data_IF_322498568787
#
_entry.id   IF_322498568787
#
_cell.length_a   1.000
_cell.length_b   1.000
_cell.length_c   1.000
_cell.angle_alpha   90.00
_cell.angle_beta   90.00
_cell.angle_gamma   90.00
#
_symmetry.space_group_name_H-M   'P 1'
#
loop_
_entity.id
_entity.type
_entity.pdbx_description
1 polymer ?
#
# COMPACT_ATOMS: atom_id res chain seq x y z
N UNK A 1 -12.20 -16.47 -19.51
CA UNK A 1 -11.91 -15.36 -20.09
C UNK A 1 -11.36 -14.63 -18.43
N UNK A 2 -12.18 -13.42 -17.72
CA UNK A 2 -11.75 -13.04 -16.62
C UNK A 2 -11.40 -13.86 -15.14
N UNK A 3 -12.18 -15.27 -15.24
CA UNK A 3 -11.72 -16.48 -14.28
C UNK A 3 -10.60 -17.21 -14.99
N UNK A 4 -10.05 -17.22 -16.07
CA UNK A 4 -8.82 -17.69 -16.23
C UNK A 4 -7.93 -16.71 -16.06
N UNK A 5 -8.20 -15.54 -16.39
CA UNK A 5 -6.71 -14.25 -15.90
C UNK A 5 -7.12 -14.64 -14.23
N UNK A 6 -7.54 -15.03 -13.80
CA UNK A 6 -7.97 -14.73 -12.39
C UNK A 6 -7.22 -16.17 -11.58
N UNK A 7 -7.38 -16.88 -12.46
CA UNK A 7 -6.58 -18.44 -12.05
C UNK A 7 -5.36 -18.03 -12.64
N UNK A 8 -4.90 -17.54 -13.04
CA UNK A 8 -3.27 -17.39 -13.83
C UNK A 8 -2.71 -16.59 -12.82
N UNK A 9 -3.39 -15.54 -12.19
CA UNK A 9 -2.77 -14.75 -11.36
C UNK A 9 -2.93 -15.07 -9.91
N UNK A 10 -4.05 -15.75 -9.18
CA UNK A 10 -3.92 -16.42 -8.54
C UNK A 10 -4.07 -17.84 -8.25
N UNK A 11 -3.07 -18.68 -8.85
CA UNK A 11 -3.24 -20.20 -8.81
C UNK A 11 -3.00 -21.29 -7.71
N UNK A 12 -3.45 -20.32 -6.67
CA UNK A 12 -3.33 -20.74 -5.21
C UNK A 12 -5.30 -20.45 -4.38
N UNK A 13 -5.50 -19.15 -5.20
CA UNK A 13 -6.66 -19.12 -4.50
C UNK A 13 -8.14 -20.25 -4.79
N UNK A 14 -8.73 -19.87 -4.12
CA UNK A 14 -9.71 -20.49 -4.30
C UNK A 14 -10.86 -20.13 -5.28
N UNK A 15 -10.43 -19.68 -6.22
CA UNK A 15 -11.14 -19.95 -7.53
C UNK A 15 -11.99 -21.25 -7.74
N UNK A 16 -11.47 -22.56 -7.79
CA UNK A 16 -11.58 -23.51 -8.17
C UNK A 16 -12.81 -24.45 -7.05
N UNK A 17 -13.34 -23.36 -5.87
CA UNK A 17 -14.45 -23.62 -5.02
C UNK A 17 -15.71 -22.40 -5.08
N UNK A 18 -15.69 -21.79 -5.70
CA UNK A 18 -16.44 -20.77 -6.66
C UNK A 18 -17.75 -21.37 -7.20
N UNK A 19 -18.59 -22.04 -6.92
CA UNK A 19 -19.31 -23.00 -7.50
C UNK A 19 -20.05 -21.43 -8.46
N UNK A 20 -19.69 -20.58 -8.35
CA UNK A 20 -20.58 -19.23 -9.04
C UNK A 20 -19.22 -18.31 -9.02
N UNK A 21 -19.13 -17.42 -10.45
CA UNK A 21 -18.55 -16.57 -10.21
C UNK A 21 -19.22 -14.88 -9.58
N UNK A 22 -18.39 -14.65 -9.07
CA UNK A 22 -18.44 -13.47 -7.92
C UNK A 22 -19.42 -12.44 -8.62
N UNK A 23 -20.65 -11.85 -8.04
CA UNK A 23 -21.89 -11.28 -8.57
C UNK A 23 -20.98 -9.68 -9.19
N UNK A 24 -20.11 -9.26 -8.54
CA UNK A 24 -18.96 -8.12 -8.35
C UNK A 24 -18.39 -8.48 -10.14
N UNK A 25 -17.95 -9.23 -10.32
CA UNK A 25 -17.32 -9.40 -11.57
C UNK A 25 -18.32 -9.97 -12.83
N UNK A 26 -19.88 -10.43 -12.02
CA UNK A 26 -20.55 -10.24 -13.55
C UNK A 26 -21.12 -8.76 -13.40
N UNK A 27 -21.26 -8.26 -12.92
CA UNK A 27 -21.26 -6.37 -12.81
C UNK A 27 -20.55 -6.04 -13.53
N UNK A 28 -19.09 -6.14 -12.98
CA UNK A 28 -18.32 -5.69 -14.13
C UNK A 28 -18.60 -5.61 -15.36
N UNK A 29 -18.45 -6.81 -15.97
CA UNK A 29 -19.39 -6.49 -17.35
C UNK A 29 -19.92 -5.78 -18.20
N UNK A 30 -20.65 -5.54 -17.13
CA UNK A 30 -22.44 -4.60 -17.57
C UNK A 30 -22.02 -3.47 -17.44
N UNK A 31 -20.75 -2.95 -16.52
CA UNK A 31 -20.23 -1.28 -16.27
C UNK A 31 -19.98 -1.09 -17.54
N UNK A 32 -20.31 0.15 -17.02
CA UNK A 32 -19.59 0.99 -18.25
C UNK A 32 -18.20 1.41 -18.68
N UNK A 33 -17.52 1.26 -17.47
CA UNK A 33 -15.99 1.73 -17.62
C UNK A 33 -15.59 0.33 -16.50
N UNK A 34 -14.58 -0.50 -17.23
CA UNK A 34 -14.16 -1.84 -16.52
C UNK A 34 -13.01 -1.30 -16.22
N UNK A 35 -12.55 -1.37 -15.03
CA UNK A 35 -11.31 -1.02 -14.42
C UNK A 35 -10.78 -2.23 -13.60
N UNK A 36 -9.80 -2.77 -14.04
CA UNK A 36 -9.24 -3.94 -13.45
C UNK A 36 -7.80 -3.46 -12.56
N UNK A 37 -7.21 -3.33 -11.39
CA UNK A 37 -6.70 -3.08 -10.78
C UNK A 37 -5.82 -4.32 -10.16
N UNK A 38 -4.43 -4.29 -10.36
CA UNK A 38 -3.66 -5.71 -9.43
C UNK A 38 -2.69 -4.61 -8.94
N UNK A 39 -2.46 -5.20 -7.49
CA UNK A 39 -1.62 -4.65 -6.80
C UNK A 39 -0.55 -5.78 -6.56
N UNK A 40 0.99 -5.41 -5.82
CA UNK A 40 1.53 -6.22 -5.57
C UNK A 40 1.94 -7.23 -6.49
N UNK A 41 2.51 -7.35 -8.02
CA UNK A 41 2.35 -8.35 -9.14
C UNK A 41 3.60 -8.93 -8.62
N UNK A 42 4.44 -8.37 -8.24
CA UNK A 42 5.87 -9.09 -7.59
C UNK A 42 5.10 -9.87 -6.80
N UNK A 43 4.50 -10.38 -5.69
CA UNK A 43 4.51 -11.71 -5.15
C UNK A 43 4.05 -12.81 -5.80
N UNK A 44 3.51 -12.42 -7.12
CA UNK A 44 3.18 -13.79 -7.88
C UNK A 44 4.22 -14.27 -9.05
N UNK A 45 5.19 -12.77 -9.29
CA UNK A 45 6.02 -13.47 -10.26
C UNK A 45 7.09 -14.35 -9.67
N UNK A 46 7.19 -14.22 -8.49
CA UNK A 46 8.07 -14.88 -8.00
C UNK A 46 7.81 -16.52 -7.68
N UNK A 47 6.56 -16.87 -8.17
CA UNK A 47 6.06 -18.72 -8.28
C UNK A 47 6.16 -18.96 -9.57
N UNK A 48 7.34 -19.10 -10.41
CA UNK A 48 7.70 -20.61 -11.08
C UNK A 48 7.65 -19.64 -12.28
N UNK A 49 8.35 -18.94 -12.71
CA UNK A 49 8.48 -18.20 -13.98
C UNK A 49 7.23 -18.24 -14.50
N UNK A 50 5.85 -18.37 -13.62
CA UNK A 50 4.59 -17.77 -14.32
C UNK A 50 4.49 -16.15 -14.93
N UNK A 51 5.33 -15.62 -15.18
CA UNK A 51 5.25 -14.05 -15.91
C UNK A 51 4.99 -14.13 -17.53
N UNK A 52 5.22 -14.93 -17.66
CA UNK A 52 4.49 -15.30 -19.35
C UNK A 52 3.32 -15.34 -19.21
N UNK A 53 2.86 -16.15 -18.52
CA UNK A 53 1.67 -17.14 -18.51
C UNK A 53 0.81 -15.85 -17.96
N UNK A 54 1.08 -14.91 -17.06
CA UNK A 54 0.37 -13.82 -16.59
C UNK A 54 0.34 -12.65 -17.99
N UNK A 55 1.37 -12.31 -18.30
CA UNK A 55 0.88 -11.52 -19.22
C UNK A 55 0.35 -11.87 -20.35
N UNK A 56 -0.03 -12.99 -21.10
CA UNK A 56 -0.94 -13.39 -22.24
C UNK A 56 -1.87 -13.58 -21.93
N UNK A 57 -2.28 -13.74 -20.50
CA UNK A 57 -3.66 -13.96 -20.09
C UNK A 57 -4.07 -12.38 -20.20
N UNK A 58 -3.35 -10.96 -19.35
CA UNK A 58 -3.63 -10.00 -19.57
C UNK A 58 -3.59 -9.01 -20.27
N UNK A 59 -3.01 -9.79 -21.68
CA UNK A 59 -2.72 -9.38 -23.24
C UNK A 59 -4.10 -9.72 -23.59
N UNK A 60 -4.82 -10.71 -23.77
CA UNK A 60 -6.17 -11.29 -23.79
C UNK A 60 -7.19 -10.35 -23.27
N UNK A 61 -7.11 -10.08 -22.13
CA UNK A 61 -8.06 -9.27 -21.38
C UNK A 61 -8.21 -8.20 -21.67
N UNK A 62 -6.92 -7.57 -22.46
CA UNK A 62 -6.75 -6.17 -22.27
C UNK A 62 -7.23 -5.72 -23.78
N UNK A 63 -7.19 -7.09 -24.67
CA UNK A 63 -7.84 -6.84 -26.12
C UNK A 63 -9.09 -7.21 -26.26
N UNK A 64 -9.54 -7.94 -25.09
CA UNK A 64 -10.97 -8.23 -25.13
C UNK A 64 -12.38 -7.14 -25.60
N UNK A 65 -13.19 -7.29 -26.21
CA UNK A 65 -14.31 -6.43 -26.79
C UNK A 65 -14.91 -5.54 -25.48
N UNK A 66 -14.57 -6.18 -24.24
CA UNK A 66 -14.92 -5.48 -23.10
C UNK A 66 -14.47 -3.95 -22.27
N UNK A 67 -13.32 -3.57 -23.18
CA UNK A 67 -12.33 -2.68 -23.31
C UNK A 67 -12.06 -2.31 -22.18
N UNK A 68 -11.46 -3.28 -21.60
CA UNK A 68 -10.96 -3.64 -19.87
C UNK A 68 -9.94 -2.53 -19.73
N UNK A 69 -9.36 -1.45 -18.68
CA UNK A 69 -8.40 -0.84 -18.82
C UNK A 69 -7.75 -1.39 -17.40
N UNK A 70 -6.45 -2.14 -17.61
CA UNK A 70 -5.90 -2.48 -16.45
C UNK A 70 -4.50 -1.86 -15.99
N UNK A 71 -4.60 -1.82 -14.22
CA UNK A 71 -3.80 -0.96 -13.80
C UNK A 71 -3.35 -2.00 -12.89
N UNK A 72 -1.66 -1.77 -12.91
CA UNK A 72 -0.75 -2.81 -12.11
C UNK A 72 0.19 -2.30 -11.66
N UNK A 73 0.15 -2.51 -10.36
CA UNK A 73 1.33 -1.77 -9.46
C UNK A 73 1.93 -2.87 -8.97
N UNK A 74 3.35 -2.21 -8.76
CA UNK A 74 4.75 -3.27 -8.06
C UNK A 74 5.65 -2.63 -8.02
N UNK A 75 6.24 -3.29 -7.03
CA UNK A 75 7.65 -2.72 -6.85
C UNK A 75 8.88 -3.37 -8.08
N UNK A 76 8.46 -4.46 -8.74
CA UNK A 76 9.69 -4.45 -9.26
C UNK A 76 9.40 -4.42 -10.69
N UNK A 77 10.43 -3.51 -11.30
CA UNK A 77 10.32 -2.26 -12.05
C UNK A 77 10.43 -3.02 -13.31
N UNK A 78 11.66 -4.10 -13.15
CA UNK A 78 12.07 -5.13 -14.21
C UNK A 78 10.40 -5.99 -15.18
N UNK A 79 9.65 -6.36 -14.08
CA UNK A 79 8.36 -6.80 -14.68
C UNK A 79 7.53 -5.73 -15.43
N UNK A 80 7.41 -4.56 -14.85
CA UNK A 80 6.51 -3.62 -15.75
C UNK A 80 7.21 -3.00 -16.98
N UNK A 81 8.64 -3.29 -17.25
CA UNK A 81 9.22 -2.70 -18.73
C UNK A 81 8.91 -4.13 -19.28
N UNK A 82 8.86 -5.38 -18.99
CA UNK A 82 8.79 -6.57 -19.16
C UNK A 82 7.47 -6.57 -20.16
N UNK A 83 6.42 -6.39 -19.44
CA UNK A 83 5.09 -6.49 -19.57
C UNK A 83 4.81 -5.29 -21.19
N UNK A 84 5.67 -4.33 -20.75
CA UNK A 84 5.42 -2.50 -21.93
C UNK A 84 5.89 -3.21 -23.14
N UNK A 85 6.67 -4.17 -23.11
CA UNK A 85 6.90 -4.96 -24.76
C UNK A 85 5.82 -5.38 -24.84
N UNK A 86 5.13 -6.16 -24.41
CA UNK A 86 3.96 -7.05 -25.01
C UNK A 86 3.30 -6.38 -25.87
N UNK A 87 3.55 -7.42 -27.41
CA UNK A 87 3.82 -6.34 -28.45
C UNK A 87 1.47 -5.98 -28.77
N UNK A 88 1.28 -5.22 -29.05
CA UNK A 88 -0.28 -4.97 -29.55
C UNK A 88 -1.04 -4.52 -27.93
N UNK A 89 -0.64 -4.07 -26.93
CA UNK A 89 -1.08 -3.45 -26.05
C UNK A 89 -0.83 -2.17 -25.86
N UNK A 90 -1.57 -1.09 -25.75
CA UNK A 90 -1.12 0.48 -25.32
C UNK A 90 -1.01 0.71 -23.99
N UNK A 91 0.18 0.45 -23.48
CA UNK A 91 0.53 0.33 -22.29
C UNK A 91 1.61 1.94 -21.84
N UNK A 92 1.31 2.88 -20.60
CA UNK A 92 2.23 3.72 -20.25
C UNK A 92 2.78 2.98 -18.66
N UNK A 93 4.04 3.42 -18.06
CA UNK A 93 4.33 3.27 -17.29
C UNK A 93 4.66 4.50 -16.69
N UNK A 94 4.29 4.82 -15.18
CA UNK A 94 4.06 5.81 -14.45
C UNK A 94 5.30 5.47 -13.44
N UNK A 95 6.16 5.95 -13.10
CA UNK A 95 7.32 5.93 -11.97
C UNK A 95 6.77 6.32 -10.71
N UNK A 96 6.52 5.74 -9.93
CA UNK A 96 6.25 6.16 -8.50
C UNK A 96 7.40 6.33 -7.65
N UNK A 97 7.84 7.63 -7.22
CA UNK A 97 9.01 7.47 -6.48
C UNK A 97 9.05 6.62 -4.90
N UNK A 98 7.91 6.07 -4.35
CA UNK A 98 8.10 5.87 -3.14
C UNK A 98 8.56 7.13 -2.19
N UNK A 99 8.30 7.75 -2.58
CA UNK A 99 9.03 8.86 -1.45
C UNK A 99 8.25 9.76 -1.63
N UNK A 100 8.00 10.52 -0.20
CA UNK A 100 7.16 12.13 0.27
C UNK A 100 8.40 12.81 0.17
N UNK A 101 8.13 13.83 -0.42
CA UNK A 101 9.03 15.11 -0.44
C UNK A 101 8.87 15.92 1.32
N UNK A 102 9.65 16.69 1.76
CA UNK A 102 9.76 17.11 3.17
C UNK A 102 8.62 17.78 3.16
N UNK A 103 8.35 18.83 2.27
CA UNK A 103 7.70 19.49 1.99
C UNK A 103 5.74 18.81 2.47
N UNK A 104 5.73 18.06 1.97
CA UNK A 104 4.41 17.21 1.70
C UNK A 104 4.00 16.59 3.03
N UNK A 105 5.27 16.08 3.79
CA UNK A 105 5.38 14.82 4.90
C UNK A 105 3.70 15.68 5.93
N UNK A 106 3.62 16.12 6.36
CA UNK A 106 3.12 16.75 7.03
C UNK A 106 1.14 17.04 6.52
N UNK A 107 1.07 16.96 4.90
CA UNK A 107 -0.13 16.72 4.26
C UNK A 107 -0.18 15.44 4.41
N UNK A 108 0.52 14.65 3.77
CA UNK A 108 0.13 13.37 3.95
C UNK A 108 -0.26 12.81 5.09
N UNK A 109 0.91 12.84 6.43
CA UNK A 109 0.14 12.65 7.90
C UNK A 109 -1.36 12.64 7.92
N UNK A 110 -1.58 14.58 7.65
CA UNK A 110 -2.67 15.10 7.90
C UNK A 110 -3.75 14.68 7.47
N UNK A 111 -3.83 13.87 5.55
CA UNK A 111 -4.51 13.26 4.87
C UNK A 111 -5.03 12.07 5.71
N UNK A 112 -4.16 10.95 6.08
CA UNK A 112 -4.09 9.61 6.88
C UNK A 112 -5.16 9.84 7.96
N UNK A 113 -4.86 11.38 9.21
CA UNK A 113 -5.63 10.78 10.02
C UNK A 113 -7.14 11.44 9.43
N UNK A 114 -7.64 12.27 8.89
CA UNK A 114 -8.70 12.59 8.27
C UNK A 114 -9.06 11.85 7.94
N UNK A 115 -8.72 10.88 6.39
CA UNK A 115 -9.44 9.66 5.91
C UNK A 115 -10.23 8.30 7.55
N UNK A 116 -8.79 8.19 7.99
CA UNK A 116 -9.02 7.59 9.44
C UNK A 116 -10.06 7.54 10.10
N UNK A 117 -10.63 8.86 10.78
CA UNK A 117 -11.41 9.79 11.42
C UNK A 117 -13.18 9.84 11.04
N UNK A 118 -12.86 9.97 9.22
CA UNK A 118 -14.08 10.01 8.93
C UNK A 118 -14.76 8.19 8.38
N UNK A 119 -13.75 7.44 8.06
CA UNK A 119 -13.75 6.45 7.93
C UNK A 119 -14.39 5.30 9.16
N UNK A 120 -13.75 5.29 10.31
CA UNK A 120 -13.66 4.82 11.49
C UNK A 120 -15.09 5.59 12.45
N UNK A 121 -15.26 7.26 12.00
CA UNK A 121 -15.98 7.68 13.18
C UNK A 121 -15.53 8.11 14.55
N UNK A 122 -14.38 8.09 14.16
CA UNK A 122 -13.31 8.36 15.53
C UNK A 122 -12.88 10.15 15.33
N UNK A 123 -12.51 10.35 16.81
CA UNK A 123 -11.45 11.75 16.52
C UNK A 123 -10.00 11.56 17.03
N UNK A 124 -9.47 11.08 16.30
CA UNK A 124 -7.88 10.81 16.85
C UNK A 124 -7.51 11.95 16.33
N UNK A 125 -6.89 12.60 17.08
CA UNK A 125 -5.59 13.64 16.76
C UNK A 125 -4.59 13.69 16.28
N UNK A 126 -3.97 13.82 15.34
CA UNK A 126 -2.86 13.79 15.02
C UNK A 126 -1.65 14.58 15.97
N UNK A 127 -0.64 14.19 16.34
CA UNK A 127 0.22 14.36 17.67
C UNK A 127 1.10 15.38 16.83
N UNK A 128 0.91 16.68 16.92
CA UNK A 128 0.85 17.67 16.30
C UNK A 128 2.55 17.24 16.25
N UNK A 129 2.52 17.00 15.20
CA UNK A 129 4.24 17.57 14.23
C UNK A 129 5.14 18.52 14.44
N UNK A 130 5.60 18.16 15.30
CA UNK A 130 7.24 18.50 16.19
C UNK A 130 8.24 17.64 16.09
N UNK A 131 7.69 16.51 14.77
CA UNK A 131 9.16 15.15 15.40
C UNK A 131 9.13 14.25 13.77
N UNK A 132 7.74 14.43 12.67
CA UNK A 132 8.28 14.05 11.22
C UNK A 132 9.05 15.88 10.67
N UNK A 133 7.94 16.72 11.10
CA UNK A 133 8.79 17.97 10.59
C UNK A 133 9.99 18.57 10.91
N UNK A 134 10.83 18.17 11.98
CA UNK A 134 11.98 18.37 12.31
C UNK A 134 13.13 17.94 11.54
N UNK A 135 12.21 16.75 11.01
CA UNK A 135 13.87 15.83 10.14
C UNK A 135 14.16 16.91 8.56
N UNK A 136 13.19 17.56 8.09
CA UNK A 136 13.08 18.91 6.91
C UNK A 136 13.99 17.52 5.72
N UNK A 137 13.07 16.14 5.73
CA UNK A 137 14.18 15.05 4.82
C UNK A 137 12.72 14.46 4.24
N UNK A 138 13.05 14.04 2.68
CA UNK A 138 12.07 13.20 2.25
C UNK A 138 12.17 11.91 2.82
N UNK A 139 11.16 11.29 2.79
CA UNK A 139 10.46 9.94 3.60
C UNK A 139 9.79 8.96 2.72
N UNK A 140 10.54 7.67 3.38
CA UNK A 140 9.80 6.45 2.19
C UNK A 140 8.20 6.33 2.36
N UNK A 141 7.51 6.13 1.78
CA UNK A 141 6.13 5.66 2.01
C UNK A 141 5.66 5.00 3.28
N UNK A 142 5.92 3.85 3.12
CA UNK A 142 6.08 2.37 3.84
C UNK A 142 6.68 3.29 5.31
N UNK A 143 7.74 4.00 5.60
CA UNK A 143 7.81 4.41 6.79
C UNK A 143 6.94 5.22 7.17
N UNK A 144 6.42 6.44 6.54
CA UNK A 144 5.67 7.31 7.00
C UNK A 144 4.23 6.66 7.15
N UNK A 145 3.90 5.54 6.44
CA UNK A 145 2.38 4.89 6.88
C UNK A 145 2.75 4.01 8.07
N UNK A 146 3.90 3.23 8.27
CA UNK A 146 4.15 2.64 9.44
C UNK A 146 3.79 3.53 10.49
N UNK A 147 4.76 4.62 10.70
CA UNK A 147 4.49 5.28 12.01
C UNK A 147 3.05 6.09 12.39
N UNK A 148 2.41 6.12 11.12
CA UNK A 148 0.90 6.61 11.01
C UNK A 148 0.41 6.01 12.00
N UNK A 149 0.28 4.61 11.31
CA UNK A 149 -0.91 3.05 11.57
C UNK A 149 -0.19 3.12 13.38
N UNK A 150 0.98 2.93 13.57
CA UNK A 150 1.13 2.87 14.72
C UNK A 150 1.23 3.58 15.85
N UNK A 151 1.19 5.27 15.40
CA UNK A 151 0.60 6.49 16.64
C UNK A 151 -0.91 6.61 16.45
N UNK A 152 -1.78 6.23 15.47
CA UNK A 152 -3.14 6.41 15.61
C UNK A 152 -4.07 5.30 16.57
N UNK A 153 -3.41 3.72 16.49
CA UNK A 153 -3.50 2.96 16.96
C UNK A 153 -3.28 2.99 18.29
N UNK A 154 -2.42 3.61 18.74
CA UNK A 154 -1.75 3.65 20.00
C UNK A 154 -2.70 4.81 20.46
N UNK A 155 -2.89 6.20 20.00
CA UNK A 155 -4.05 6.92 20.61
C UNK A 155 -5.64 6.03 20.81
N UNK A 156 -5.92 5.26 19.89
CA UNK A 156 -7.30 5.01 19.68
C UNK A 156 -7.08 3.81 21.01
N UNK A 157 -6.00 2.80 21.15
CA UNK A 157 -6.11 1.85 22.30
C UNK A 157 -5.75 2.61 23.61
N UNK A 158 -5.69 3.62 23.66
CA UNK A 158 -4.81 4.47 25.04
C UNK A 158 -3.65 3.97 25.20
N UNK A 159 -2.62 3.50 24.54
CA UNK A 159 -1.70 2.68 24.55
C UNK A 159 -0.33 3.85 24.85
N UNK A 160 -0.27 4.31 25.68
CA UNK A 160 0.65 5.58 26.18
C UNK A 160 2.03 5.06 25.82
N UNK A 161 3.11 5.04 25.13
CA UNK A 161 4.49 5.18 25.87
C UNK A 161 4.99 6.06 27.18
N UNK A 162 4.31 5.80 28.29
CA UNK A 162 5.13 6.43 29.25
C UNK A 162 6.58 7.23 28.63
N UNK A 163 6.71 8.07 28.08
CA UNK A 163 7.64 9.11 27.19
C UNK A 163 7.89 9.74 28.33
N UNK A 164 9.00 9.43 29.14
CA UNK A 164 9.47 10.30 30.11
C UNK A 164 10.40 11.49 29.98
N UNK A 165 9.42 12.72 29.63
CA UNK A 165 10.43 13.73 29.19
C UNK A 165 11.20 14.30 29.57
N UNK A 166 12.36 13.66 29.85
CA UNK A 166 14.00 13.97 30.23
C UNK A 166 14.08 14.91 29.33
N UNK A 167 14.07 15.77 28.91
CA UNK A 167 15.18 17.14 28.17
C UNK A 167 16.38 16.58 28.65
N UNK A 168 17.07 15.68 28.02
CA UNK A 168 18.62 16.15 28.03
C UNK A 168 18.73 17.32 27.13
N UNK A 169 19.03 18.42 27.64
CA UNK A 169 19.75 19.84 27.11
C UNK A 169 20.52 19.26 25.85
N UNK A 170 19.86 19.40 24.41
CA UNK A 170 20.83 19.16 23.45
C UNK A 170 20.68 20.28 22.57
N UNK A 171 21.96 21.10 23.28
CA UNK A 171 22.33 22.43 22.68
C UNK A 171 23.70 22.24 21.76
N UNK A 172 24.18 21.30 21.08
CA UNK A 172 25.44 20.78 20.85
C UNK A 172 26.08 19.74 20.23
N UNK A 173 25.36 18.96 19.67
CA UNK A 173 25.46 17.97 18.74
C UNK A 173 24.32 17.13 17.34
N UNK A 174 25.22 17.01 16.59
CA UNK A 174 24.06 17.02 15.10
C UNK A 174 23.54 15.22 15.79
N UNK A 175 22.54 14.98 15.74
CA UNK A 175 21.09 14.08 15.84
C UNK A 175 22.04 12.73 15.01
N UNK A 176 22.29 11.57 15.84
CA UNK A 176 22.31 10.25 15.15
C UNK A 176 20.84 10.03 16.17
N UNK A 177 20.52 9.07 15.39
CA UNK A 177 18.98 8.29 15.23
C UNK A 177 18.76 7.92 16.50
N UNK A 178 17.38 8.13 17.05
CA UNK A 178 17.01 7.00 18.28
C UNK A 178 15.44 7.51 18.22
N UNK A 179 15.20 7.05 17.26
CA UNK A 179 14.00 6.95 16.48
C UNK A 179 13.08 5.63 16.28
N UNK A 180 13.85 4.39 15.66
CA UNK A 180 13.47 3.36 15.75
C UNK A 180 13.11 1.98 16.46
N UNK A 181 13.88 2.26 17.61
CA UNK A 181 13.67 1.39 19.00
C UNK A 181 12.43 1.38 19.94
N UNK A 182 11.65 3.06 19.70
CA UNK A 182 10.84 2.91 20.60
C UNK A 182 9.30 2.62 19.69
N UNK A 183 9.75 2.80 18.06
CA UNK A 183 8.41 2.73 17.62
C UNK A 183 7.92 0.78 17.36
N UNK A 184 9.29 0.23 17.55
CA UNK A 184 8.78 -1.15 17.14
C UNK A 184 8.14 -1.87 18.59
N UNK A 185 8.57 -1.00 19.83
CA UNK A 185 8.30 -1.64 21.51
C UNK A 185 6.24 -1.32 21.27
N UNK A 186 6.00 0.27 20.93
CA UNK A 186 5.21 0.71 20.73
C UNK A 186 3.81 0.04 19.85
N UNK A 187 4.50 -0.41 19.17
CA UNK A 187 3.73 -1.47 17.90
C UNK A 187 3.02 -2.74 18.36
N UNK A 188 4.59 -3.25 19.12
CA UNK A 188 3.90 -4.32 20.05
C UNK A 188 3.44 -4.33 20.86
N UNK A 189 3.05 -2.96 21.99
CA UNK A 189 1.97 -3.07 22.70
C UNK A 189 0.85 -2.84 22.44
N UNK A 190 0.85 -2.21 21.28
CA UNK A 190 -0.51 -1.92 20.18
C UNK A 190 -1.28 -2.96 19.88
N UNK A 191 -0.59 -3.93 19.05
CA UNK A 191 -0.76 -5.47 18.87
C UNK A 191 -1.24 -6.36 20.00
N UNK A 192 -0.47 -6.41 20.72
CA UNK A 192 -0.84 -7.27 22.33
C UNK A 192 -1.89 -6.65 22.18
N UNK A 193 -2.55 -5.24 22.70
CA UNK A 193 -3.73 -4.65 23.09
C UNK A 193 -4.88 -4.90 21.83
N UNK A 194 -4.41 -4.84 21.09
CA UNK A 194 -6.10 -5.37 20.13
C UNK A 194 -6.53 -6.74 19.76
N UNK A 195 -5.52 -7.54 20.42
CA UNK A 195 -5.75 -8.83 19.82
C UNK A 195 -5.61 -9.97 21.41
N UNK A 196 -5.62 -8.84 22.56
CA UNK A 196 -5.62 -9.63 23.62
C UNK A 196 -7.46 -9.48 24.20
#
# INVERSE_FOLDING_TARGET
MIGQVLHAIFPFSNFRTYKCVPKSLIECRQAARKIIIFDDLDIISNQNNMEEVIFDQLRQLARSLGRYKIIMSTRNRRLLERYSKVMGITSMVIPVSGVIPADNVNTVVQGFYDWCNLHYGTEAQSPCMSRFSKLDQDMPIDRIIYACETLYCSELLKTHLRFNGKTKNFTGAPFTYEFPDHFSDLRHKVEHKAFS
#
